data_IF_748623673987
#
_entry.id   IF_748623673987
#
_cell.length_a   1.000
_cell.length_b   1.000
_cell.length_c   1.000
_cell.angle_alpha   90.00
_cell.angle_beta   90.00
_cell.angle_gamma   90.00
#
_symmetry.space_group_name_H-M   'P 1'
#
loop_
_entity.id
_entity.type
_entity.pdbx_description
1 polymer ?
#
# COMPACT_ATOMS: atom_id res chain seq x y z
N UNK A 1 -11.11 -5.24 19.34
CA UNK A 1 -11.19 -3.54 18.93
C UNK A 1 -10.54 -4.01 17.69
N UNK A 2 -11.09 -3.53 16.44
CA UNK A 2 -10.50 -3.78 15.12
C UNK A 2 -10.09 -2.47 14.83
N UNK A 3 -9.59 -2.66 13.42
CA UNK A 3 -9.34 -1.43 12.49
C UNK A 3 -10.87 -0.98 11.70
N UNK A 4 -10.55 0.22 12.13
CA UNK A 4 -12.00 0.79 11.31
C UNK A 4 -11.82 1.76 10.12
N UNK A 5 -10.82 2.09 9.35
CA UNK A 5 -10.55 2.94 8.65
C UNK A 5 -9.07 2.80 8.43
N UNK A 6 -8.63 2.97 6.84
CA UNK A 6 -7.48 2.66 6.29
C UNK A 6 -7.70 3.85 5.49
N UNK A 7 -6.19 4.50 5.24
CA UNK A 7 -5.93 5.64 4.52
C UNK A 7 -4.38 5.42 3.98
N UNK A 8 -4.23 5.79 2.81
CA UNK A 8 -2.98 5.50 2.43
C UNK A 8 -3.11 6.37 0.94
N UNK A 9 -1.47 6.80 0.82
CA UNK A 9 -1.20 7.20 -0.82
C UNK A 9 0.07 7.61 -0.56
N UNK A 10 0.47 7.47 -2.22
CA UNK A 10 1.44 6.92 -3.05
C UNK A 10 1.60 5.57 -2.37
N UNK A 11 1.21 4.38 -2.80
CA UNK A 11 1.45 3.21 -2.46
C UNK A 11 1.17 2.12 -3.60
N UNK A 12 1.76 1.36 -3.87
CA UNK A 12 2.16 0.54 -4.98
C UNK A 12 0.80 0.96 -5.95
N UNK A 13 -0.35 0.28 -6.43
CA UNK A 13 -1.40 0.17 -7.04
C UNK A 13 -2.24 1.78 -7.25
N UNK A 14 -2.15 2.06 -5.59
CA UNK A 14 -3.03 3.00 -5.39
C UNK A 14 -1.92 4.21 -5.32
N UNK A 15 -2.93 5.50 -5.89
CA UNK A 15 -2.22 7.01 -5.73
C UNK A 15 -3.21 7.56 -4.39
N UNK A 16 -4.34 7.18 -4.28
CA UNK A 16 -5.21 7.69 -2.77
C UNK A 16 -5.99 6.15 -2.40
N UNK A 17 -5.89 5.86 -1.03
CA UNK A 17 -6.96 5.08 -0.61
C UNK A 17 -7.50 5.18 0.23
N UNK A 18 -8.55 5.17 0.64
CA UNK A 18 -9.55 5.58 1.91
C UNK A 18 -11.03 4.82 2.11
N UNK A 19 -10.73 3.62 2.84
CA UNK A 19 -11.64 3.11 3.26
C UNK A 19 -12.29 2.65 4.38
N UNK A 20 -13.15 2.52 4.84
CA UNK A 20 -13.77 2.10 6.37
C UNK A 20 -14.01 0.24 6.11
N UNK A 21 -13.43 -0.44 7.41
CA UNK A 21 -13.60 -1.68 7.78
C UNK A 21 -14.45 -2.11 8.54
N UNK A 22 -15.26 -3.15 8.25
CA UNK A 22 -16.09 -3.45 8.95
C UNK A 22 -16.01 -4.72 9.95
N UNK A 23 -16.34 -5.74 10.55
CA UNK A 23 -16.21 -6.82 11.17
C UNK A 23 -15.80 -7.65 10.55
N UNK A 24 -16.34 -7.79 9.07
CA UNK A 24 -16.11 -8.86 8.26
C UNK A 24 -16.11 -8.08 6.77
N UNK A 25 -15.41 -8.15 5.95
CA UNK A 25 -15.26 -7.55 4.54
C UNK A 25 -14.40 -8.56 3.68
N UNK A 26 -14.90 -8.49 2.20
CA UNK A 26 -14.59 -9.03 1.21
C UNK A 26 -14.27 -8.17 0.09
N UNK A 27 -12.98 -8.40 -0.17
CA UNK A 27 -12.31 -8.27 -1.52
C UNK A 27 -12.48 -8.17 -3.13
N UNK A 28 -13.22 -7.91 -3.35
CA UNK A 28 -13.48 -8.45 -4.99
C UNK A 28 -12.99 -7.80 -5.85
N UNK A 29 -12.78 -7.92 -7.13
CA UNK A 29 -12.33 -7.14 -8.35
C UNK A 29 -11.51 -7.65 -9.32
N UNK A 30 -11.09 -7.54 -10.80
CA UNK A 30 -10.51 -7.85 -11.29
C UNK A 30 -8.94 -8.03 -11.23
N UNK A 31 -8.54 -9.20 -11.86
CA UNK A 31 -6.93 -9.48 -11.82
C UNK A 31 -6.14 -7.87 -12.10
N UNK A 32 -5.03 -7.67 -11.45
CA UNK A 32 -4.48 -6.52 -11.27
C UNK A 32 -5.14 -5.44 -11.18
N UNK A 33 -6.23 -5.43 -10.78
CA UNK A 33 -7.27 -4.36 -9.67
C UNK A 33 -6.58 -3.80 -8.47
N UNK A 34 -5.33 -4.13 -7.99
CA UNK A 34 -5.06 -3.56 -6.72
C UNK A 34 -5.21 -4.19 -5.33
N UNK A 35 -6.48 -5.62 -5.26
CA UNK A 35 -6.22 -6.13 -4.57
C UNK A 35 -5.21 -7.17 -3.22
N UNK A 36 -3.90 -7.28 -4.11
CA UNK A 36 -2.77 -7.81 -3.44
C UNK A 36 -2.14 -6.70 -2.74
N UNK A 37 -1.90 -5.04 -3.45
CA UNK A 37 -1.86 -4.43 -3.27
C UNK A 37 -2.55 -3.78 -1.65
N UNK A 38 -3.67 -4.07 -1.64
CA UNK A 38 -4.37 -3.87 -0.51
C UNK A 38 -3.98 -4.42 0.73
N UNK A 39 -3.58 -6.10 0.25
CA UNK A 39 -3.33 -6.81 1.36
C UNK A 39 -1.84 -6.30 1.49
N UNK A 40 -1.17 -6.07 1.34
CA UNK A 40 0.49 -5.65 1.62
C UNK A 40 0.61 -4.05 2.33
N UNK A 41 -0.79 -3.21 2.34
CA UNK A 41 -0.79 -2.88 3.55
C UNK A 41 -0.59 -2.97 4.99
N UNK A 42 -1.48 -3.91 5.07
CA UNK A 42 -1.19 -4.76 6.70
C UNK A 42 -0.26 -5.42 6.95
N UNK A 43 0.55 -6.09 5.82
CA UNK A 43 2.46 -6.69 5.79
C UNK A 43 2.97 -5.32 6.23
N UNK A 44 3.45 -4.33 5.69
CA UNK A 44 3.88 -3.09 5.44
C UNK A 44 3.66 -2.45 7.00
N UNK A 45 2.60 -2.36 7.72
CA UNK A 45 2.07 -2.26 8.94
C UNK A 45 2.95 -2.79 9.84
N UNK A 46 2.55 -4.02 9.60
CA UNK A 46 3.29 -5.42 10.38
C UNK A 46 4.84 -5.06 10.58
N UNK A 47 5.35 -5.25 9.12
CA UNK A 47 6.99 -5.29 9.16
C UNK A 47 7.28 -3.69 10.19
N UNK A 48 6.63 -2.60 10.07
CA UNK A 48 7.11 -1.40 10.89
C UNK A 48 6.88 -1.86 12.11
N UNK A 49 6.14 -2.22 12.87
CA UNK A 49 6.08 -2.68 14.05
C UNK A 49 6.84 -3.59 14.64
N UNK A 50 7.26 -4.35 13.91
CA UNK A 50 8.50 -5.52 14.45
C UNK A 50 9.88 -4.94 13.89
N UNK A 51 10.03 -4.45 13.18
CA UNK A 51 11.20 -4.18 12.63
C UNK A 51 11.65 -2.38 12.80
N UNK A 52 10.88 -1.56 13.02
CA UNK A 52 10.79 -0.29 12.52
C UNK A 52 11.19 -0.05 11.18
N UNK A 53 10.72 1.47 10.45
CA UNK A 53 10.01 1.90 9.18
C UNK A 53 11.25 1.83 8.45
N UNK A 54 12.30 2.20 8.85
CA UNK A 54 14.03 2.03 7.72
C UNK A 54 13.95 0.16 7.26
N UNK A 55 13.71 -0.14 8.05
CA UNK A 55 13.94 -1.94 8.12
C UNK A 55 12.60 -2.41 7.53
N UNK A 56 11.40 -1.61 7.62
CA UNK A 56 10.58 -2.41 6.81
C UNK A 56 10.66 -2.21 5.21
N UNK A 57 10.79 -0.89 5.04
CA UNK A 57 11.05 -0.26 3.78
C UNK A 57 12.29 -1.27 3.09
N UNK A 58 13.57 -1.41 3.76
CA UNK A 58 14.48 -2.19 3.02
C UNK A 58 13.61 -3.80 2.77
N UNK A 59 13.12 -4.19 3.83
CA UNK A 59 12.56 -5.79 3.61
C UNK A 59 11.02 -5.86 2.35
N UNK A 60 10.85 -4.82 2.38
CA UNK A 60 9.64 -4.36 1.07
C UNK A 60 9.84 -4.23 -0.29
N UNK A 61 11.71 -4.25 -0.42
CA UNK A 61 12.66 -4.09 -1.73
C UNK A 61 12.93 -2.41 -1.64
N UNK A 62 12.67 -1.61 -0.57
CA UNK A 62 13.05 -0.23 -0.91
C UNK A 62 11.35 0.28 -1.38
N UNK A 63 12.03 2.01 -1.43
CA UNK A 63 11.48 3.03 -1.30
C UNK A 63 10.37 2.67 -3.00
N UNK A 64 11.43 2.49 -3.74
CA UNK A 64 10.40 2.50 -5.18
C UNK A 64 9.22 1.29 -4.95
N UNK A 65 9.72 0.69 -4.99
CA UNK A 65 8.87 -0.67 -4.44
C UNK A 65 7.55 -0.32 -3.96
N UNK A 66 7.65 0.55 -2.93
CA UNK A 66 6.32 0.82 -1.79
C UNK A 66 5.65 1.82 -2.99
N UNK A 67 6.10 2.86 -3.43
CA UNK A 67 5.65 4.20 -4.21
C UNK A 67 5.17 3.64 -5.31
N UNK A 68 3.87 4.39 -5.78
CA UNK A 68 2.81 4.22 -6.82
C UNK A 68 3.68 4.61 -7.70
N UNK A 69 4.05 3.08 -9.03
CA UNK A 69 4.40 3.84 -10.04
C UNK A 69 4.18 4.17 -11.27
N UNK A 70 2.73 4.87 -11.40
CA UNK A 70 2.29 5.60 -11.80
C UNK A 70 2.35 7.09 -11.41
N UNK A 71 2.58 7.19 -10.53
CA UNK A 71 3.00 8.95 -9.98
C UNK A 71 4.78 8.52 -10.70
N UNK A 72 5.76 7.77 -10.30
CA UNK A 72 7.02 8.27 -11.07
C UNK A 72 6.99 7.86 -12.41
N UNK A 73 6.60 7.56 -13.54
CA UNK A 73 6.08 7.41 -14.92
C UNK A 73 6.00 9.01 -14.93
N UNK A 74 5.25 10.09 -14.19
CA UNK A 74 4.72 11.39 -14.34
C UNK A 74 6.29 11.91 -14.74
N UNK A 75 6.79 11.84 -13.54
CA UNK A 75 7.62 12.83 -13.33
C UNK A 75 8.79 12.76 -14.55
N UNK A 76 9.62 11.42 -15.25
CA UNK A 76 10.11 10.95 -15.71
C UNK A 76 10.14 11.59 -17.18
N UNK A 77 9.03 12.00 -17.38
CA UNK A 77 8.17 12.52 -19.07
C UNK A 77 8.29 14.09 -18.77
N UNK A 78 8.78 14.84 -18.09
CA UNK A 78 8.86 15.82 -17.74
C UNK A 78 10.18 16.64 -17.67
N UNK A 79 11.06 15.79 -17.41
CA UNK A 79 12.47 15.84 -17.75
C UNK A 79 12.77 15.51 -19.44
#
# INVERSE_FOLDING_TARGET
MGIKKIKVSNFKSFKELEIDLNQFNVLVGANAAGKSSFIQIFDFIRDIIKSGLSNAISMQGGVEYLRNLNIIKLKSKIE
#
